data_IF_195213292825
#
_entry.id   IF_195213292825
#
_cell.length_a   1.000
_cell.length_b   1.000
_cell.length_c   1.000
_cell.angle_alpha   90.00
_cell.angle_beta   90.00
_cell.angle_gamma   90.00
#
_symmetry.space_group_name_H-M   'P 1'
#
loop_
_entity.id
_entity.type
_entity.pdbx_description
1 polymer ?
#
# COMPACT_ATOMS: atom_id res chain seq x y z
N UNK A 1 14.09 -0.56 -12.58
CA UNK A 1 14.03 -0.59 -13.95
C UNK A 1 15.09 0.26 -14.45
N UNK A 2 15.66 -0.17 -15.90
CA UNK A 2 16.57 0.38 -16.62
C UNK A 2 17.08 1.80 -16.51
N UNK A 3 15.74 2.73 -15.94
CA UNK A 3 16.44 4.40 -15.49
C UNK A 3 15.96 4.88 -16.80
N UNK A 4 15.95 4.74 -17.60
CA UNK A 4 15.53 5.94 -19.04
C UNK A 4 14.91 6.92 -18.38
N UNK A 5 13.89 6.86 -17.38
CA UNK A 5 13.25 8.02 -17.52
C UNK A 5 14.08 9.05 -16.31
N UNK A 6 15.69 8.54 -15.83
CA UNK A 6 16.32 9.32 -14.85
C UNK A 6 17.17 10.22 -15.84
N UNK A 7 17.18 9.74 -16.81
CA UNK A 7 18.44 9.96 -17.72
C UNK A 7 19.05 12.08 -17.91
N UNK A 8 17.55 12.71 -17.61
CA UNK A 8 17.51 14.24 -17.70
C UNK A 8 18.43 14.26 -16.20
N UNK A 9 18.71 13.60 -14.99
CA UNK A 9 18.39 13.84 -13.60
C UNK A 9 19.95 13.14 -13.16
N UNK A 10 20.17 12.48 -13.78
CA UNK A 10 21.01 11.55 -13.22
C UNK A 10 22.12 10.99 -14.61
N UNK A 11 23.89 11.07 -14.66
CA UNK A 11 24.28 10.98 -15.61
C UNK A 11 24.52 9.50 -15.26
N UNK A 12 25.05 9.00 -13.67
CA UNK A 12 25.26 7.70 -13.30
C UNK A 12 24.11 6.58 -14.49
N UNK A 13 23.14 7.41 -14.32
CA UNK A 13 22.09 5.95 -15.38
C UNK A 13 22.10 6.05 -16.60
N UNK A 14 23.05 6.94 -17.35
CA UNK A 14 23.51 6.89 -18.64
C UNK A 14 24.31 6.33 -18.95
N UNK A 15 25.48 6.25 -17.61
CA UNK A 15 26.56 5.28 -17.67
C UNK A 15 26.35 3.57 -17.66
N UNK A 16 25.23 3.49 -16.68
CA UNK A 16 25.13 2.33 -16.92
C UNK A 16 23.72 1.56 -17.76
N UNK A 17 23.71 2.02 -18.49
CA UNK A 17 22.50 1.96 -19.47
C UNK A 17 23.07 0.99 -20.09
N UNK A 18 22.80 -0.48 -20.60
CA UNK A 18 22.39 -1.24 -22.20
C UNK A 18 21.00 -1.91 -22.47
N UNK A 19 21.20 -2.25 -23.43
CA UNK A 19 20.04 -3.34 -23.93
C UNK A 19 19.92 -4.64 -23.08
N UNK A 20 21.18 -5.32 -22.79
CA UNK A 20 21.33 -5.98 -21.88
C UNK A 20 21.28 -6.10 -20.62
N UNK A 21 20.60 -4.64 -19.88
CA UNK A 21 20.43 -4.38 -18.14
C UNK A 21 18.94 -3.97 -18.73
N UNK A 22 18.62 -3.35 -19.75
CA UNK A 22 17.32 -3.48 -19.96
C UNK A 22 16.18 -5.27 -19.77
N UNK A 23 16.60 -5.63 -20.51
CA UNK A 23 16.40 -7.48 -20.78
C UNK A 23 16.41 -7.72 -19.15
N UNK A 24 17.41 -7.60 -18.74
CA UNK A 24 17.92 -8.02 -17.29
C UNK A 24 16.74 -7.45 -16.36
N UNK A 25 16.43 -5.67 -16.29
CA UNK A 25 15.22 -5.33 -15.58
C UNK A 25 14.09 -6.05 -15.71
N UNK A 26 13.88 -6.42 -17.15
CA UNK A 26 12.54 -6.86 -17.67
C UNK A 26 12.08 -7.82 -16.71
N UNK A 27 13.54 -9.34 -16.90
CA UNK A 27 13.40 -10.60 -16.20
C UNK A 27 12.83 -10.70 -14.50
N UNK A 28 13.81 -9.53 -14.17
CA UNK A 28 13.82 -9.38 -12.25
C UNK A 28 12.20 -8.83 -12.13
N UNK A 29 11.68 -7.83 -12.94
CA UNK A 29 10.48 -7.29 -13.13
C UNK A 29 9.16 -8.41 -13.15
N UNK A 30 9.88 -9.47 -14.23
CA UNK A 30 8.53 -10.59 -14.03
C UNK A 30 8.39 -11.04 -12.92
N UNK A 31 9.74 -12.14 -11.97
CA UNK A 31 9.54 -11.83 -11.06
C UNK A 31 9.19 -11.46 -10.19
N UNK A 32 8.84 -10.42 -9.92
CA UNK A 32 8.11 -9.24 -8.72
C UNK A 32 7.12 -9.35 -8.88
N UNK A 33 6.07 -9.32 -10.15
CA UNK A 33 5.15 -9.68 -11.06
C UNK A 33 4.59 -10.81 -10.47
N UNK A 34 5.28 -11.76 -11.20
CA UNK A 34 4.45 -13.01 -10.60
C UNK A 34 4.42 -13.44 -8.97
N UNK A 35 5.33 -12.62 -7.77
CA UNK A 35 5.37 -12.69 -6.33
C UNK A 35 3.71 -11.64 -5.83
N UNK A 36 3.78 -10.48 -7.12
CA UNK A 36 2.46 -9.93 -6.53
C UNK A 36 1.35 -9.80 -7.33
N UNK A 37 1.19 -11.03 -8.20
CA UNK A 37 0.23 -11.76 -8.26
C UNK A 37 -0.63 -13.11 -7.47
N UNK A 38 0.70 -13.91 -7.16
CA UNK A 38 0.22 -14.62 -5.91
C UNK A 38 -0.55 -13.61 -4.12
N UNK A 39 0.12 -12.68 -4.18
CA UNK A 39 -0.37 -11.86 -3.18
C UNK A 39 -1.69 -11.48 -3.68
N UNK A 40 -1.54 -11.33 -4.69
CA UNK A 40 -3.49 -10.52 -5.67
C UNK A 40 -4.93 -11.19 -5.17
N UNK A 41 -5.35 -10.69 -4.21
CA UNK A 41 -6.53 -11.96 -3.45
C UNK A 41 -7.66 -12.14 -5.21
N UNK A 42 -8.67 -12.60 -5.49
CA UNK A 42 -9.31 -12.32 -6.65
C UNK A 42 -10.44 -11.28 -7.20
N UNK A 43 -10.76 -10.39 -7.55
CA UNK A 43 -11.01 -9.03 -7.95
C UNK A 43 -10.51 -8.12 -7.66
N UNK A 44 -8.92 -8.55 -6.74
CA UNK A 44 -8.27 -7.44 -6.93
C UNK A 44 -7.64 -6.65 -8.19
N UNK A 45 -6.56 -5.38 -7.12
CA UNK A 45 -6.39 -4.49 -8.54
C UNK A 45 -4.78 -4.81 -8.44
N UNK A 46 -3.98 -4.68 -9.48
CA UNK A 46 -2.65 -4.40 -9.46
C UNK A 46 -2.19 -2.97 -10.43
N UNK A 47 -1.52 -2.10 -10.02
CA UNK A 47 -1.10 -1.50 -10.43
C UNK A 47 0.60 -1.58 -10.74
N UNK A 48 1.07 -1.40 -12.13
CA UNK A 48 2.32 -1.45 -12.15
C UNK A 48 2.46 -0.23 -12.52
N UNK A 49 4.06 0.15 -12.47
CA UNK A 49 4.94 1.49 -13.30
C UNK A 49 5.56 1.66 -12.92
N UNK A 50 6.94 1.64 -14.13
CA UNK A 50 7.95 2.07 -14.42
C UNK A 50 8.31 3.75 -15.09
N UNK A 51 9.47 3.99 -14.68
CA UNK A 51 10.11 5.19 -15.27
C UNK A 51 11.13 4.97 -16.51
N UNK A 52 10.89 3.69 -17.07
CA UNK A 52 11.50 3.20 -18.40
C UNK A 52 10.78 3.89 -19.50
N UNK A 53 11.56 4.00 -20.65
CA UNK A 53 10.67 3.76 -22.43
C UNK A 53 10.45 2.52 -22.68
N UNK A 54 11.79 1.55 -22.24
CA UNK A 54 11.72 -0.10 -23.25
C UNK A 54 10.37 -0.07 -23.25
N UNK A 55 9.82 -0.87 -24.22
CA UNK A 55 8.81 -1.90 -24.62
C UNK A 55 9.13 -3.09 -23.63
N UNK A 56 9.92 -4.04 -23.38
CA UNK A 56 10.34 -4.66 -22.74
C UNK A 56 10.48 -5.12 -21.47
N UNK A 57 10.57 -3.74 -20.62
CA UNK A 57 10.01 -2.95 -19.92
C UNK A 57 8.61 -3.02 -19.08
N UNK A 58 7.88 -2.84 -20.10
CA UNK A 58 6.82 -2.11 -19.84
C UNK A 58 5.71 -3.27 -20.59
N UNK A 59 5.25 -2.60 -21.68
CA UNK A 59 4.13 -3.68 -22.66
C UNK A 59 4.16 -5.05 -22.60
N UNK A 60 5.95 -5.30 -22.52
CA UNK A 60 5.96 -7.09 -23.11
C UNK A 60 5.64 -7.79 -21.67
N UNK A 61 6.09 -6.99 -20.60
CA UNK A 61 5.63 -7.27 -19.28
C UNK A 61 4.67 -7.44 -18.58
N UNK A 62 4.02 -6.70 -19.11
CA UNK A 62 2.28 -6.13 -19.01
C UNK A 62 1.46 -7.99 -19.57
N UNK A 63 2.08 -7.54 -21.07
CA UNK A 63 1.11 -8.91 -22.08
C UNK A 63 1.46 -10.27 -21.51
N UNK A 64 3.18 -10.36 -21.28
CA UNK A 64 3.26 -11.49 -20.32
C UNK A 64 2.75 -12.19 -19.09
N UNK A 65 2.39 -11.00 -18.33
CA UNK A 65 1.80 -11.21 -16.80
C UNK A 65 0.51 -11.78 -17.32
N UNK A 66 -0.09 -11.05 -18.45
CA UNK A 66 -1.81 -11.54 -18.59
C UNK A 66 -1.71 -12.69 -19.78
N UNK A 67 -0.94 -13.09 -20.16
CA UNK A 67 -0.46 -14.45 -20.81
C UNK A 67 -0.04 -15.84 -19.89
N UNK A 68 0.53 -15.40 -18.93
CA UNK A 68 1.16 -16.33 -18.00
C UNK A 68 -0.27 -16.58 -16.87
N UNK A 69 -1.04 -15.77 -16.64
CA UNK A 69 -2.03 -15.54 -15.84
C UNK A 69 -3.48 -15.26 -16.58
N UNK A 70 -4.28 -16.48 -17.08
CA UNK A 70 -5.27 -15.98 -18.08
C UNK A 70 -6.45 -15.14 -17.15
N UNK A 71 -6.14 -15.43 -15.96
CA UNK A 71 -7.15 -14.92 -14.67
C UNK A 71 -6.89 -13.47 -14.47
N UNK A 72 -5.76 -12.59 -15.42
CA UNK A 72 -5.46 -11.28 -15.27
C UNK A 72 -6.01 -10.86 -16.53
N UNK A 73 -6.87 -9.43 -16.41
CA UNK A 73 -7.28 -8.45 -17.19
C UNK A 73 -6.65 -7.41 -17.29
N UNK A 74 -5.75 -6.75 -18.33
CA UNK A 74 -5.11 -5.77 -18.24
C UNK A 74 -6.37 -4.35 -18.85
N UNK A 75 -6.68 -3.61 -17.53
CA UNK A 75 -7.99 -2.38 -17.43
C UNK A 75 -7.84 -1.51 -18.74
N UNK A 76 -6.08 -1.38 -18.43
CA UNK A 76 -5.76 0.30 -19.13
C UNK A 76 -4.10 0.23 -18.95
N UNK A 77 -3.50 0.88 -19.97
CA UNK A 77 -1.90 1.56 -20.48
C UNK A 77 -2.11 2.46 -20.64
N UNK A 78 -1.11 3.31 -20.19
CA UNK A 78 -0.56 4.55 -20.28
C UNK A 78 0.58 4.60 -20.43
N UNK A 79 1.43 5.70 -21.41
CA UNK A 79 2.66 6.20 -21.27
C UNK A 79 2.37 7.69 -20.92
N UNK A 80 2.93 8.53 -20.52
CA UNK A 80 3.33 9.55 -20.03
C UNK A 80 4.73 9.99 -20.63
N UNK A 81 4.73 11.22 -21.80
CA UNK A 81 5.84 11.15 -22.05
C UNK A 81 6.36 12.74 -21.37
N UNK A 82 7.77 13.55 -21.64
CA UNK A 82 8.03 14.79 -20.85
C UNK A 82 7.29 15.64 -21.85
N UNK A 83 6.79 15.65 -23.36
CA UNK A 83 6.59 16.34 -23.85
C UNK A 83 5.10 16.65 -24.16
N UNK A 84 4.43 15.65 -23.45
CA UNK A 84 2.73 15.57 -23.32
C UNK A 84 2.61 16.06 -22.03
N UNK A 85 3.38 15.53 -20.98
CA UNK A 85 3.18 16.04 -19.52
C UNK A 85 4.43 16.96 -19.04
N UNK A 86 4.21 17.41 -17.60
CA UNK A 86 4.73 18.33 -16.56
C UNK A 86 5.42 16.72 -15.86
N UNK A 87 6.78 16.21 -16.04
CA UNK A 87 7.41 14.83 -15.63
C UNK A 87 8.83 14.38 -16.39
N UNK A 88 9.30 13.45 -15.93
CA UNK A 88 10.61 13.06 -16.43
C UNK A 88 9.85 11.56 -17.32
N UNK A 89 8.71 11.45 -17.33
CA UNK A 89 8.26 10.23 -18.23
C UNK A 89 7.86 8.97 -17.35
N UNK A 90 6.86 8.30 -18.00
CA UNK A 90 6.55 7.21 -16.93
C UNK A 90 5.41 6.27 -17.60
N UNK A 91 5.38 5.12 -17.11
CA UNK A 91 4.59 4.21 -17.57
C UNK A 91 3.93 3.69 -16.78
N UNK A 92 2.25 3.75 -17.18
CA UNK A 92 1.30 3.03 -16.15
C UNK A 92 0.61 1.81 -16.44
N UNK A 93 0.20 0.89 -16.25
CA UNK A 93 -0.59 -0.38 -16.23
C UNK A 93 -1.42 -0.71 -15.32
N UNK A 94 -3.09 -0.65 -15.17
CA UNK A 94 -3.70 -1.27 -14.59
C UNK A 94 -4.86 -3.03 -14.50
N UNK A 95 -3.89 -3.68 -14.07
CA UNK A 95 -4.53 -5.16 -14.43
C UNK A 95 -5.48 -5.28 -12.98
N UNK A 96 -6.67 -6.61 -13.49
CA UNK A 96 -7.59 -7.19 -12.46
C UNK A 96 -7.27 -8.62 -12.18
N UNK A 97 -7.64 -8.85 -11.82
CA UNK A 97 -7.45 -10.76 -11.01
C UNK A 97 -9.10 -10.61 -11.32
N UNK A 98 -9.82 -11.55 -12.31
CA UNK A 98 -10.88 -12.31 -12.23
C UNK A 98 -10.90 -12.51 -10.67
N UNK A 99 -12.65 -12.50 -10.54
CA UNK A 99 -13.17 -13.31 -9.25
C UNK A 99 -13.88 -12.18 -8.55
N UNK A 100 -14.50 -12.47 -7.41
CA UNK A 100 -14.99 -11.25 -6.57
C UNK A 100 -14.37 -10.67 -5.57
N UNK A 101 -14.58 -9.47 -5.84
CA UNK A 101 -13.72 -8.43 -4.49
C UNK A 101 -14.36 -8.64 -3.26
N UNK A 102 -15.03 -9.77 -2.82
CA UNK A 102 -15.51 -9.77 -1.39
C UNK A 102 -14.05 -9.65 -0.62
N UNK A 103 -14.16 -8.58 0.42
CA UNK A 103 -13.26 -8.36 1.53
C UNK A 103 -13.63 -9.52 2.49
N UNK A 104 -12.71 -10.40 3.00
CA UNK A 104 -12.62 -11.55 3.47
C UNK A 104 -13.36 -10.51 4.86
N UNK A 105 -14.13 -11.38 6.19
CA UNK A 105 -14.60 -10.45 6.97
C UNK A 105 -13.58 -10.31 7.86
N UNK A 106 -13.19 -9.48 8.73
CA UNK A 106 -12.42 -9.18 9.81
C UNK A 106 -12.13 -10.33 10.79
N UNK A 107 -11.20 -10.92 10.90
CA UNK A 107 -10.72 -12.19 12.32
C UNK A 107 -10.26 -11.79 13.32
N UNK A 108 -9.41 -10.40 13.22
CA UNK A 108 -9.23 -9.61 14.50
C UNK A 108 -9.87 -9.07 15.43
N UNK A 109 -10.04 -9.66 16.06
CA UNK A 109 -11.32 -8.97 17.21
C UNK A 109 -10.85 -8.69 18.26
N UNK A 110 -10.52 -7.22 17.86
CA UNK A 110 -10.25 -6.05 19.12
C UNK A 110 -10.88 -6.02 20.24
N UNK A 111 -10.72 -5.85 21.27
CA UNK A 111 -11.81 -5.33 22.59
C UNK A 111 -11.74 -3.42 22.46
N UNK A 112 -12.56 -3.08 22.26
CA UNK A 112 -13.01 -1.65 22.61
C UNK A 112 -12.56 -1.15 23.75
N UNK A 113 -12.17 0.06 23.41
CA UNK A 113 -11.48 0.53 25.13
C UNK A 113 -13.01 1.22 25.52
N UNK A 114 -13.03 0.90 26.70
CA UNK A 114 -14.10 1.33 28.08
C UNK A 114 -13.37 1.94 29.05
N UNK A 115 -12.67 2.30 28.78
CA UNK A 115 -12.16 3.08 29.97
C UNK A 115 -12.60 4.30 30.19
N UNK A 116 -12.84 4.71 31.50
CA UNK A 116 -13.48 6.21 31.59
C UNK A 116 -13.18 6.88 31.57
N UNK A 117 -11.57 6.90 31.84
CA UNK A 117 -10.31 8.60 32.05
C UNK A 117 -10.22 8.71 30.29
N UNK A 118 -9.67 7.52 29.51
CA UNK A 118 -10.23 7.91 27.87
C UNK A 118 -10.77 8.50 27.42
N UNK A 119 -12.10 8.52 27.64
CA UNK A 119 -13.57 8.81 27.61
C UNK A 119 -13.49 10.22 27.75
N UNK A 120 -13.53 10.60 29.45
CA UNK A 120 -13.42 11.53 29.86
C UNK A 120 -12.22 12.91 29.50
N UNK A 121 -11.05 12.26 29.41
CA UNK A 121 -10.14 12.98 28.38
C UNK A 121 -10.50 13.36 27.15
N UNK A 122 -11.32 12.67 26.41
CA UNK A 122 -11.41 13.30 24.88
C UNK A 122 -12.53 14.20 25.14
N UNK A 123 -13.70 14.09 25.82
CA UNK A 123 -14.68 14.94 25.84
C UNK A 123 -14.34 16.06 26.84
N UNK A 124 -13.49 16.00 27.63
CA UNK A 124 -12.54 17.74 27.92
C UNK A 124 -11.25 18.38 26.97
N UNK A 125 -11.06 17.69 26.21
CA UNK A 125 -9.97 18.03 25.49
C UNK A 125 -10.28 18.50 23.86
N UNK A 126 -11.31 17.44 23.35
CA UNK A 126 -11.68 18.11 22.25
C UNK A 126 -13.10 18.72 22.09
N UNK A 127 -13.30 19.78 20.96
CA UNK A 127 -14.31 20.22 20.72
C UNK A 127 -15.03 19.11 19.59
N UNK A 128 -14.71 18.67 18.82
CA UNK A 128 -14.71 17.35 18.30
C UNK A 128 -13.76 16.00 18.20
N UNK A 129 -14.73 15.14 19.13
CA UNK A 129 -13.88 13.74 18.84
C UNK A 129 -13.30 13.44 17.93
N UNK A 130 -11.71 12.81 18.05
CA UNK A 130 -11.44 12.24 16.52
C UNK A 130 -11.82 11.25 16.13
N UNK A 131 -11.93 10.87 14.74
CA UNK A 131 -12.27 10.21 14.15
C UNK A 131 -11.79 8.87 14.57
N UNK A 132 -12.78 7.70 14.16
CA UNK A 132 -12.43 6.43 14.38
C UNK A 132 -13.12 5.62 15.65
N UNK A 133 -12.71 4.29 15.86
CA UNK A 133 -13.36 4.09 17.40
C UNK A 133 -12.04 3.61 18.10
N UNK A 134 -12.00 3.40 19.86
CA UNK A 134 -10.97 3.50 20.28
C UNK A 134 -11.33 1.73 20.68
N UNK A 135 -9.83 1.11 20.41
CA UNK A 135 -9.61 -0.36 20.83
C UNK A 135 -8.42 0.11 21.65
N UNK A 136 -8.53 -0.92 23.02
CA UNK A 136 -7.08 -0.94 23.86
C UNK A 136 -6.58 -2.73 23.95
N UNK A 137 -5.46 -2.40 23.17
CA UNK A 137 -4.35 -4.06 23.09
C UNK A 137 -3.97 -4.33 24.26
N UNK A 138 -3.61 -5.66 24.55
CA UNK A 138 -3.07 -6.12 25.94
C UNK A 138 -2.09 -5.02 26.61
N UNK A 139 -0.78 -4.92 26.06
CA UNK A 139 -0.17 -3.87 26.69
C UNK A 139 -0.83 -2.38 27.25
N UNK A 140 -2.08 -2.15 27.06
CA UNK A 140 -2.69 -1.01 27.45
C UNK A 140 -2.80 0.07 26.74
N UNK A 141 -2.30 -0.29 25.50
CA UNK A 141 -2.16 0.94 24.87
C UNK A 141 -3.26 0.96 23.95
N UNK A 142 -4.15 2.41 23.40
CA UNK A 142 -4.88 2.90 23.18
C UNK A 142 -4.98 3.10 21.26
N UNK A 143 -5.32 2.67 20.28
CA UNK A 143 -5.64 2.76 19.25
C UNK A 143 -6.83 3.13 18.27
N UNK A 144 -6.98 4.18 18.12
CA UNK A 144 -8.04 5.17 16.96
C UNK A 144 -8.05 4.51 15.92
N UNK A 145 -9.08 3.78 15.02
CA UNK A 145 -9.37 2.89 13.64
C UNK A 145 -10.12 3.35 13.25
N UNK A 146 -10.60 4.20 12.22
CA UNK A 146 -11.18 4.58 11.50
C UNK A 146 -11.69 3.57 10.60
N UNK A 147 -12.16 3.15 10.16
CA UNK A 147 -13.13 1.84 9.22
C UNK A 147 -12.50 0.52 9.32
N UNK A 148 -12.30 -0.39 9.23
CA UNK A 148 -12.14 -2.05 9.43
C UNK A 148 -10.89 -2.73 8.86
N UNK A 149 -10.66 -3.06 10.10
CA UNK A 149 -9.23 -4.47 10.03
C UNK A 149 -9.41 -5.34 8.91
N UNK A 150 -8.26 -5.20 7.99
CA UNK A 150 -8.32 -6.35 7.16
C UNK A 150 -8.23 -8.04 7.66
N UNK A 151 -8.69 -8.91 7.08
CA UNK A 151 -8.75 -10.57 7.33
C UNK A 151 -7.44 -10.91 7.00
N UNK A 152 -7.20 -12.11 8.17
CA UNK A 152 -6.14 -12.68 8.36
C UNK A 152 -4.88 -12.36 9.29
N UNK A 153 -5.44 -10.84 9.99
CA UNK A 153 -4.02 -10.50 11.01
C UNK A 153 -4.76 -11.25 12.16
N UNK A 154 -5.47 -12.13 12.50
CA UNK A 154 -5.60 -13.33 13.49
C UNK A 154 -4.23 -14.06 13.99
N UNK A 155 -3.40 -14.58 12.99
CA UNK A 155 -2.60 -15.14 12.96
C UNK A 155 -1.04 -14.19 13.07
N UNK A 156 -1.31 -13.07 13.14
CA UNK A 156 -0.13 -12.25 13.29
C UNK A 156 -0.15 -10.93 14.45
N UNK A 157 1.62 -10.85 15.25
CA UNK A 157 1.57 -9.65 16.05
C UNK A 157 1.02 -8.32 15.56
N UNK A 158 -0.17 -7.75 16.10
CA UNK A 158 -0.65 -6.21 15.94
C UNK A 158 0.10 -5.46 16.17
N UNK A 159 1.25 -4.64 15.88
CA UNK A 159 2.41 -3.90 16.50
C UNK A 159 1.27 -2.20 16.36
N UNK A 160 0.88 -1.91 15.36
CA UNK A 160 -0.06 -0.73 15.79
C UNK A 160 -0.78 -1.06 14.23
N UNK A 161 -1.74 -0.08 14.03
CA UNK A 161 -2.92 -0.33 13.48
C UNK A 161 -4.00 1.54 13.47
N UNK A 162 -4.09 2.41 12.69
CA UNK A 162 -4.94 3.67 12.63
C UNK A 162 -3.97 4.14 13.59
N UNK A 163 -4.07 5.38 14.32
CA UNK A 163 -3.94 6.14 15.16
C UNK A 163 -3.24 6.02 16.67
N UNK A 164 -2.33 5.70 17.35
CA UNK A 164 -1.92 5.20 18.34
C UNK A 164 -2.44 6.81 19.31
N UNK A 165 -3.28 6.68 20.21
CA UNK A 165 -3.76 7.64 20.88
C UNK A 165 -3.48 7.89 22.48
N UNK A 166 -2.65 6.74 23.00
CA UNK A 166 -1.86 6.71 24.46
C UNK A 166 -1.93 5.12 25.15
N UNK A 167 -1.36 5.58 26.33
CA UNK A 167 -1.20 4.24 27.16
C UNK A 167 -2.42 4.39 28.32
N UNK A 168 -2.71 3.24 28.46
CA UNK A 168 -3.78 3.21 29.75
C UNK A 168 -2.64 3.06 31.25
N UNK A 169 -2.07 3.84 31.87
CA UNK A 169 -1.36 3.20 32.86
C UNK A 169 -1.77 3.62 34.57
N UNK A 170 -1.94 2.34 35.02
CA UNK A 170 -2.29 2.70 36.34
C UNK A 170 -3.91 2.75 36.30
N UNK A 171 -4.97 2.58 35.38
CA UNK A 171 -6.12 3.30 35.05
C UNK A 171 -6.61 4.82 34.46
N UNK A 172 -4.92 5.78 34.57
CA UNK A 172 -4.99 6.74 33.89
C UNK A 172 -4.41 6.85 32.49
N UNK A 173 -5.37 7.80 31.74
CA UNK A 173 -5.08 7.90 29.94
C UNK A 173 -4.17 9.18 30.04
N UNK A 174 -2.59 8.65 29.46
CA UNK A 174 -1.87 9.19 28.74
C UNK A 174 -1.58 9.27 27.06
N UNK A 175 -2.00 10.68 26.98
CA UNK A 175 -2.12 10.69 25.62
C UNK A 175 -0.74 10.89 25.03
N UNK A 176 -0.84 10.53 23.60
CA UNK A 176 0.57 10.35 22.55
C UNK A 176 0.66 11.49 21.68
N UNK A 177 1.22 11.75 21.20
CA UNK A 177 1.24 13.35 20.67
C UNK A 177 0.45 13.15 19.10
N UNK A 178 0.33 12.05 18.82
CA UNK A 178 -0.13 11.31 17.54
C UNK A 178 -1.66 11.45 17.64
N UNK A 179 -2.28 11.61 18.94
CA UNK A 179 -4.10 11.95 19.10
C UNK A 179 -4.25 13.19 18.96
N UNK A 180 -3.28 14.37 18.66
CA UNK A 180 -3.98 15.46 18.48
C UNK A 180 -3.40 16.07 17.05
N UNK A 181 -2.81 15.04 16.18
CA UNK A 181 -2.70 15.16 14.98
C UNK A 181 -3.47 14.17 13.74
N UNK A 182 -4.52 13.60 14.60
CA UNK A 182 -5.73 12.54 13.96
C UNK A 182 -7.21 13.18 13.69
#
# INVERSE_FOLDING_TARGET
>A
CSGEGMFRKDEGAIAEWSEEHVISCAQRQRAILKSAYKALRPGGKLIYSTCTFSREENEDNVDWLASEFPDMEIELTQRLYPHTCQGEGHFAARLKKAGDDRMPQPDMKLMPCREKDYFGFIEHTFDQPPKGKAYMIKDGRVLLIDGELPAGLSAVRLLSAGVYAGDMLKGRFAPAHSLFMA
#
